data_IF_498493760461
#
_entry.id   IF_498493760461
#
_cell.length_a   1.000
_cell.length_b   1.000
_cell.length_c   1.000
_cell.angle_alpha   90.00
_cell.angle_beta   90.00
_cell.angle_gamma   90.00
#
_symmetry.space_group_name_H-M   'P 1'
#
loop_
_entity.id
_entity.type
_entity.pdbx_description
1 polymer ?
#
# COMPACT_ATOMS: atom_id res chain seq x y z
N UNK A 1 -12.62 6.91 -87.68
CA UNK A 1 -13.01 6.21 -86.48
C UNK A 1 -11.94 7.11 -85.24
N UNK A 2 -13.24 7.54 -84.33
CA UNK A 2 -13.00 8.19 -83.45
C UNK A 2 -12.59 7.36 -82.40
N UNK A 3 -11.66 7.63 -81.37
CA UNK A 3 -11.74 6.62 -79.78
C UNK A 3 -12.06 7.45 -79.15
N UNK A 4 -12.99 7.24 -78.44
CA UNK A 4 -13.34 7.72 -77.45
C UNK A 4 -12.51 7.51 -76.07
N UNK A 5 -11.78 8.31 -75.73
CA UNK A 5 -10.78 7.71 -74.24
C UNK A 5 -12.08 7.76 -73.43
N UNK A 6 -11.89 6.83 -72.11
CA UNK A 6 -13.11 7.20 -70.87
C UNK A 6 -12.21 7.49 -69.99
N UNK A 7 -12.11 8.54 -69.35
CA UNK A 7 -11.38 9.20 -68.19
C UNK A 7 -12.06 9.03 -66.97
N UNK A 8 -11.98 7.31 -66.55
CA UNK A 8 -12.27 7.61 -64.65
C UNK A 8 -11.83 7.97 -64.28
N UNK A 9 -12.49 8.86 -63.64
CA UNK A 9 -12.09 9.48 -62.04
C UNK A 9 -12.49 8.79 -61.08
N UNK A 10 -11.34 8.61 -60.69
CA UNK A 10 -11.80 7.68 -59.28
C UNK A 10 -11.45 8.96 -58.41
N UNK A 11 -12.51 9.78 -57.82
CA UNK A 11 -12.56 10.42 -56.29
C UNK A 11 -12.07 9.32 -55.74
N UNK A 12 -10.96 9.51 -54.76
CA UNK A 12 -10.75 8.51 -53.95
C UNK A 12 -11.27 9.98 -52.97
N UNK A 13 -12.06 9.72 -51.99
CA UNK A 13 -13.13 10.21 -51.09
C UNK A 13 -11.96 10.03 -49.88
N UNK A 14 -11.06 10.94 -49.38
CA UNK A 14 -10.31 10.82 -48.63
C UNK A 14 -11.74 10.58 -46.94
N UNK A 15 -11.90 10.03 -46.46
CA UNK A 15 -12.48 9.76 -44.80
C UNK A 15 -11.00 9.74 -44.22
N UNK A 16 -11.51 11.57 -43.66
CA UNK A 16 -10.99 11.82 -42.33
C UNK A 16 -11.02 10.86 -41.84
N UNK A 17 -9.82 10.02 -41.26
CA UNK A 17 -9.65 9.23 -40.07
C UNK A 17 -9.97 10.25 -38.82
N UNK A 18 -10.96 10.37 -37.95
CA UNK A 18 -11.12 11.44 -36.75
C UNK A 18 -9.83 10.33 -35.73
N UNK A 19 -9.04 11.48 -35.59
CA UNK A 19 -8.01 10.75 -34.85
C UNK A 19 -8.68 10.69 -33.37
N UNK A 20 -8.74 9.72 -32.80
CA UNK A 20 -8.97 9.55 -31.53
C UNK A 20 -7.71 9.94 -30.55
N UNK A 21 -8.42 10.69 -29.71
CA UNK A 21 -7.70 11.22 -28.26
C UNK A 21 -6.46 10.66 -27.77
N UNK A 22 -5.89 10.75 -27.17
CA UNK A 22 -4.35 10.21 -27.08
C UNK A 22 -4.50 10.29 -25.43
N UNK A 23 -4.60 9.49 -24.86
CA UNK A 23 -4.75 9.21 -23.33
C UNK A 23 -3.54 8.20 -22.75
N UNK A 24 -2.73 9.16 -21.53
CA UNK A 24 -1.48 8.44 -20.90
C UNK A 24 -2.50 8.53 -19.56
N UNK A 25 -2.90 7.15 -19.04
CA UNK A 25 -3.30 6.73 -17.71
C UNK A 25 -2.05 6.44 -16.52
N UNK A 26 -1.84 6.85 -16.12
CA UNK A 26 -0.42 6.80 -14.88
C UNK A 26 -1.42 6.42 -13.27
N UNK A 27 -1.36 5.06 -13.26
CA UNK A 27 -1.89 4.63 -12.03
C UNK A 27 -0.74 4.11 -11.20
N UNK A 28 -1.11 4.61 -10.33
CA UNK A 28 -0.16 4.30 -8.97
C UNK A 28 -1.26 3.71 -7.70
N UNK A 29 -2.34 2.76 -8.37
CA UNK A 29 -3.08 1.68 -7.65
C UNK A 29 -3.04 0.57 -8.97
N UNK A 30 -4.13 -0.77 -8.09
CA UNK A 30 -4.40 -1.97 -8.90
C UNK A 30 -5.18 -1.39 -10.16
N UNK A 31 -4.91 -1.00 -11.45
CA UNK A 31 -5.93 -1.18 -12.59
C UNK A 31 -5.93 -2.00 -12.88
N UNK A 32 -6.89 -2.47 -13.59
CA UNK A 32 -7.01 -3.18 -14.77
C UNK A 32 -7.33 -2.98 -16.16
N UNK A 33 -6.33 -2.48 -16.30
CA UNK A 33 -5.73 -1.90 -18.07
C UNK A 33 -6.57 -2.80 -19.15
N UNK A 34 -6.89 -4.09 -19.04
CA UNK A 34 -7.61 -4.74 -20.31
C UNK A 34 -8.60 -4.21 -20.17
N UNK A 35 -9.32 -4.44 -18.96
CA UNK A 35 -10.97 -3.53 -18.23
C UNK A 35 -10.87 -2.45 -18.95
N UNK A 36 -10.06 -1.75 -18.73
CA UNK A 36 -10.58 -0.12 -19.24
C UNK A 36 -10.17 -0.41 -20.70
N UNK A 37 -9.07 -1.00 -21.66
CA UNK A 37 -9.46 -0.58 -22.74
C UNK A 37 -10.55 -1.47 -23.45
N UNK A 38 -10.93 -2.32 -23.31
CA UNK A 38 -12.03 -3.04 -23.27
C UNK A 38 -12.93 -2.08 -23.62
N UNK A 39 -13.11 -1.14 -22.43
CA UNK A 39 -14.85 -0.39 -22.19
C UNK A 39 -14.53 0.70 -22.63
N UNK A 40 -12.88 1.74 -22.86
CA UNK A 40 -12.53 2.74 -23.49
C UNK A 40 -12.10 2.66 -24.92
N UNK A 41 -12.90 2.17 -26.24
CA UNK A 41 -12.36 2.14 -26.93
C UNK A 41 -12.51 3.21 -28.46
N UNK A 42 -12.70 4.39 -27.98
CA UNK A 42 -12.74 5.74 -28.50
C UNK A 42 -11.94 6.29 -28.24
N UNK A 43 -10.30 5.84 -27.32
CA UNK A 43 -9.08 7.11 -26.98
C UNK A 43 -8.47 5.74 -27.34
N UNK A 44 -6.91 6.43 -27.50
CA UNK A 44 -5.59 5.60 -27.74
C UNK A 44 -4.85 5.90 -26.42
N UNK A 45 -4.90 4.41 -25.52
CA UNK A 45 -4.02 4.87 -24.75
C UNK A 45 -2.67 4.52 -24.87
N UNK A 46 -1.55 5.52 -24.45
CA UNK A 46 -0.57 5.82 -25.14
C UNK A 46 0.45 4.87 -23.67
N UNK A 47 1.54 4.62 -24.20
CA UNK A 47 2.39 3.91 -23.49
C UNK A 47 3.49 4.83 -22.81
N UNK A 48 3.22 6.03 -23.17
CA UNK A 48 4.08 6.98 -22.49
C UNK A 48 3.30 8.54 -22.60
N UNK A 49 3.26 9.36 -21.22
CA UNK A 49 2.97 10.45 -20.83
C UNK A 49 3.63 11.65 -22.14
N UNK A 50 4.75 11.64 -22.60
CA UNK A 50 4.87 12.61 -23.66
C UNK A 50 4.49 12.63 -24.82
N UNK A 51 3.67 11.20 -25.22
CA UNK A 51 3.15 11.10 -26.37
C UNK A 51 1.29 11.07 -26.30
N UNK A 52 1.09 11.60 -25.33
CA UNK A 52 -0.42 11.82 -24.82
C UNK A 52 -1.08 13.41 -24.89
N UNK A 53 -1.55 13.36 -25.42
CA UNK A 53 -2.76 14.82 -25.00
C UNK A 53 -3.27 15.23 -23.75
N UNK A 54 -3.56 13.66 -23.43
CA UNK A 54 -4.91 13.76 -21.77
C UNK A 54 -3.94 13.33 -20.89
N UNK A 55 -3.76 13.55 -19.88
CA UNK A 55 -2.89 12.90 -18.75
C UNK A 55 -3.81 12.66 -17.92
N UNK A 56 -3.91 11.55 -16.80
CA UNK A 56 -4.24 11.14 -16.18
C UNK A 56 -3.83 10.47 -14.79
N UNK A 57 -3.66 11.12 -13.54
CA UNK A 57 -2.93 10.67 -12.26
C UNK A 57 -3.88 10.19 -11.64
N UNK A 58 -4.49 8.72 -10.97
CA UNK A 58 -4.71 8.03 -10.17
C UNK A 58 -4.00 7.75 -9.11
N UNK A 59 -4.47 8.32 -7.57
CA UNK A 59 -3.64 7.67 -6.76
C UNK A 59 -4.71 6.81 -5.74
N UNK A 60 -4.57 6.38 -5.16
CA UNK A 60 -5.43 5.73 -3.71
C UNK A 60 -4.63 5.99 -2.02
N UNK A 61 -5.44 6.68 -1.72
CA UNK A 61 -5.14 6.16 -0.04
C UNK A 61 -6.39 5.46 0.74
N UNK A 62 -5.95 5.56 1.73
CA UNK A 62 -7.12 4.62 2.39
C UNK A 62 -7.76 5.29 3.54
N UNK A 63 -8.99 5.10 3.86
CA UNK A 63 -10.21 6.23 4.19
C UNK A 63 -10.40 5.46 5.64
N UNK A 64 -10.61 6.22 6.99
CA UNK A 64 -10.79 5.82 8.46
C UNK A 64 -11.79 4.62 8.55
N UNK A 65 -12.44 4.55 7.40
CA UNK A 65 -13.45 3.39 7.41
C UNK A 65 -12.85 1.68 6.90
N UNK A 66 -11.51 2.03 6.60
CA UNK A 66 -11.06 1.48 6.13
C UNK A 66 -11.24 1.05 4.06
N UNK A 67 -12.07 1.95 4.11
CA UNK A 67 -12.50 1.68 2.35
C UNK A 67 -11.30 2.35 1.39
N UNK A 68 -11.04 2.98 -0.13
CA UNK A 68 -10.20 3.57 -0.41
C UNK A 68 -11.09 5.12 -0.83
N UNK A 69 -9.74 6.26 -0.83
CA UNK A 69 -10.58 7.48 -1.43
C UNK A 69 -9.52 7.24 -2.33
N UNK A 70 -9.81 7.36 -3.65
CA UNK A 70 -9.18 7.46 -5.01
C UNK A 70 -9.08 8.74 -5.68
N UNK A 71 -8.05 9.78 -6.00
CA UNK A 71 -7.96 11.14 -6.14
C UNK A 71 -7.20 10.86 -7.84
N UNK A 72 -8.12 11.58 -8.54
CA UNK A 72 -7.68 11.54 -10.14
C UNK A 72 -7.46 12.47 -10.74
N UNK A 73 -6.67 12.96 -10.99
CA UNK A 73 -5.92 14.48 -11.02
C UNK A 73 -5.83 14.47 -12.72
N UNK A 74 -6.59 15.30 -13.61
CA UNK A 74 -6.65 15.33 -15.37
C UNK A 74 -5.72 16.46 -15.64
N UNK A 75 -5.13 16.30 -16.51
CA UNK A 75 -4.15 17.57 -17.01
C UNK A 75 -4.45 17.48 -18.33
N UNK A 76 -4.86 18.45 -19.07
CA UNK A 76 -4.86 18.67 -20.47
C UNK A 76 -3.74 19.64 -21.30
N UNK A 77 -2.95 18.41 -22.36
CA UNK A 77 -1.85 19.41 -22.67
C UNK A 77 -2.07 20.13 -23.51
N UNK A 78 -3.21 19.79 -24.26
CA UNK A 78 -3.35 20.85 -25.80
C UNK A 78 -3.90 22.00 -25.07
N UNK A 79 -4.70 22.67 -24.06
CA UNK A 79 -5.71 23.19 -23.32
C UNK A 79 -4.59 24.20 -22.36
N UNK A 80 -5.05 25.46 -22.22
CA UNK A 80 -4.46 26.49 -21.31
C UNK A 80 -5.31 26.28 -19.66
N UNK A 81 -5.91 25.06 -19.35
CA UNK A 81 -6.86 25.03 -18.49
C UNK A 81 -5.95 24.67 -17.47
N UNK A 82 -6.39 24.47 -16.24
CA UNK A 82 -5.77 24.21 -15.06
C UNK A 82 -5.83 23.00 -15.21
N UNK A 83 -5.78 21.66 -14.49
CA UNK A 83 -5.42 20.76 -14.61
C UNK A 83 -6.66 20.52 -13.01
N UNK A 84 -7.49 19.80 -12.88
CA UNK A 84 -8.42 19.64 -12.04
C UNK A 84 -8.84 18.05 -11.58
N UNK A 85 -9.11 17.43 -10.74
CA UNK A 85 -9.46 16.27 -9.49
C UNK A 85 -10.89 15.76 -9.59
N UNK A 86 -10.73 14.68 -9.37
CA UNK A 86 -12.09 13.90 -9.25
C UNK A 86 -11.63 12.84 -8.15
N UNK A 87 -12.44 13.37 -7.06
CA UNK A 87 -12.25 12.62 -6.03
C UNK A 87 -13.81 11.53 -5.95
N UNK A 88 -13.04 9.95 -5.41
CA UNK A 88 -13.94 8.89 -5.20
C UNK A 88 -14.10 7.86 -4.72
N UNK A 89 -14.79 7.20 -3.99
CA UNK A 89 -14.56 6.26 -2.43
C UNK A 89 -15.33 4.91 -3.21
N UNK A 90 -14.36 4.22 -2.35
CA UNK A 90 -14.66 2.46 -2.53
C UNK A 90 -14.79 2.12 -1.45
N UNK A 91 -15.59 1.03 -0.89
CA UNK A 91 -16.07 0.61 0.56
C UNK A 91 -14.99 -0.38 0.38
N UNK A 92 -14.96 -0.84 2.05
CA UNK A 92 -13.48 -1.78 2.42
C UNK A 92 -14.25 -3.21 2.06
N UNK A 93 -15.28 -3.05 2.09
CA UNK A 93 -15.30 -4.57 1.42
C UNK A 93 -15.58 -4.67 -0.33
N UNK A 94 -15.71 -3.77 -1.02
CA UNK A 94 -15.63 -3.10 -2.53
C UNK A 94 -14.92 -4.89 -2.81
N UNK A 95 -15.42 -5.42 -3.79
CA UNK A 95 -14.57 -6.29 -4.52
C UNK A 95 -13.78 -5.88 -5.53
N UNK A 96 -12.78 -6.97 -6.26
CA UNK A 96 -11.77 -5.48 -7.64
C UNK A 96 -13.04 -5.38 -8.82
N UNK A 97 -13.83 -6.05 -8.65
CA UNK A 97 -15.14 -5.59 -9.80
C UNK A 97 -15.81 -4.37 -9.27
N UNK A 98 -16.32 -4.47 -8.33
CA UNK A 98 -16.58 -3.18 -7.84
C UNK A 98 -15.66 -1.77 -8.16
N UNK A 99 -13.97 -2.39 -7.60
CA UNK A 99 -13.42 -1.21 -7.84
C UNK A 99 -13.07 -0.72 -8.99
N UNK A 100 -12.95 -1.47 -10.10
CA UNK A 100 -12.88 -1.23 -11.63
C UNK A 100 -13.60 -0.66 -12.27
N UNK A 101 -14.74 -1.41 -11.83
CA UNK A 101 -16.13 -0.28 -12.39
C UNK A 101 -16.25 1.22 -11.89
N UNK A 102 -16.02 1.33 -10.84
CA UNK A 102 -16.11 3.06 -10.18
C UNK A 102 -15.06 3.70 -10.51
N UNK A 103 -13.70 3.14 -10.77
CA UNK A 103 -12.64 3.92 -11.52
C UNK A 103 -13.10 3.94 -12.82
N UNK A 104 -13.61 3.45 -13.97
CA UNK A 104 -14.07 3.11 -15.09
C UNK A 104 -15.17 4.56 -15.41
N UNK A 105 -16.12 4.38 -14.45
CA UNK A 105 -17.22 5.70 -14.33
C UNK A 105 -16.59 6.57 -14.34
N UNK A 106 -16.02 7.59 -13.34
CA UNK A 106 -14.74 8.34 -12.90
C UNK A 106 -14.04 8.92 -14.40
N UNK A 107 -13.63 7.82 -14.95
CA UNK A 107 -12.32 8.09 -16.20
C UNK A 107 -13.15 8.21 -17.25
N UNK A 108 -14.55 8.13 -17.43
CA UNK A 108 -15.34 8.03 -18.27
C UNK A 108 -16.08 9.49 -18.42
N UNK A 109 -16.28 9.68 -17.12
CA UNK A 109 -16.49 11.24 -16.36
C UNK A 109 -15.04 12.48 -17.25
N UNK A 110 -14.10 11.95 -16.96
CA UNK A 110 -13.05 12.93 -17.15
C UNK A 110 -13.01 12.72 -18.58
N UNK A 111 -12.86 12.18 -19.63
CA UNK A 111 -12.80 12.08 -21.05
C UNK A 111 -14.45 12.83 -21.62
N UNK A 112 -15.03 12.52 -20.93
CA UNK A 112 -16.61 13.47 -21.65
C UNK A 112 -16.19 14.88 -21.53
N UNK A 113 -15.26 14.94 -20.00
CA UNK A 113 -15.11 16.75 -19.76
C UNK A 113 -14.07 17.29 -20.94
N UNK A 114 -12.79 16.13 -21.66
CA UNK A 114 -11.85 16.63 -21.99
C UNK A 114 -13.00 16.64 -23.58
N UNK A 115 -13.55 15.84 -23.94
CA UNK A 115 -14.15 15.58 -25.60
C UNK A 115 -14.84 16.74 -25.49
N UNK A 116 -16.07 17.10 -24.77
CA UNK A 116 -16.57 18.35 -25.04
C UNK A 116 -15.92 19.73 -24.95
N UNK A 117 -15.11 19.60 -24.30
CA UNK A 117 -13.78 20.96 -24.26
C UNK A 117 -12.85 21.39 -25.36
N UNK A 118 -12.63 19.96 -26.26
CA UNK A 118 -12.17 20.41 -27.80
C UNK A 118 -13.12 20.03 -28.64
N UNK A 119 -14.41 20.30 -28.75
CA UNK A 119 -15.36 20.32 -29.51
C UNK A 119 -15.02 18.79 -30.11
N UNK A 120 -15.23 18.06 -30.03
CA UNK A 120 -14.84 16.35 -30.56
C UNK A 120 -16.47 15.50 -30.48
N UNK A 121 -16.98 15.85 -31.76
CA UNK A 121 -18.24 15.65 -32.11
C UNK A 121 -18.17 13.75 -31.78
N UNK A 122 -19.09 13.26 -30.64
CA UNK A 122 -18.87 11.83 -30.44
C UNK A 122 -20.65 11.98 -30.05
N UNK A 123 -21.12 10.80 -30.60
CA UNK A 123 -22.33 10.26 -30.54
C UNK A 123 -22.46 9.30 -29.49
N UNK A 124 -22.73 10.02 -28.17
CA UNK A 124 -22.22 9.21 -26.85
C UNK A 124 -24.12 8.77 -26.47
N UNK A 125 -24.23 7.56 -26.87
CA UNK A 125 -25.49 6.84 -26.11
C UNK A 125 -25.14 6.77 -24.65
N UNK A 126 -25.63 7.63 -23.79
CA UNK A 126 -25.60 7.83 -22.32
C UNK A 126 -27.22 7.59 -21.73
N UNK A 127 -27.30 5.92 -21.07
CA UNK A 127 -28.19 5.84 -20.26
C UNK A 127 -28.03 6.20 -19.12
N UNK A 128 -29.29 7.21 -18.64
CA UNK A 128 -28.89 7.50 -17.12
C UNK A 128 -29.59 6.10 -16.96
N UNK A 129 -29.47 5.60 -15.90
CA UNK A 129 -29.90 4.43 -15.02
C UNK A 129 -30.12 5.57 -13.71
N UNK A 130 -31.15 6.39 -13.66
CA UNK A 130 -31.29 6.94 -12.30
C UNK A 130 -32.20 6.06 -11.62
N UNK A 131 -31.66 5.16 -10.37
CA UNK A 131 -31.98 4.44 -9.46
C UNK A 131 -32.86 5.03 -8.90
N UNK A 132 -34.72 4.67 -9.03
CA UNK A 132 -35.64 5.46 -8.33
C UNK A 132 -35.23 5.56 -6.59
N UNK A 133 -33.99 4.69 -5.96
CA UNK A 133 -33.46 4.36 -4.49
C UNK A 133 -32.51 5.79 -4.21
N UNK A 134 -32.13 6.68 -5.54
CA UNK A 134 -31.68 7.73 -5.09
C UNK A 134 -32.01 9.06 -4.67
N UNK A 135 -33.59 8.59 -4.80
CA UNK A 135 -34.15 10.02 -4.27
C UNK A 135 -34.89 10.12 -2.93
N UNK A 136 -34.51 9.26 -2.04
CA UNK A 136 -34.34 9.81 -0.56
C UNK A 136 -33.12 10.43 -0.45
N UNK A 137 -32.46 11.78 0.14
CA UNK A 137 -31.22 12.24 0.69
C UNK A 137 -31.75 11.44 1.83
N UNK A 138 -31.56 9.98 2.28
CA UNK A 138 -30.91 9.53 3.27
C UNK A 138 -29.95 9.48 3.83
N UNK A 139 -29.77 11.00 4.70
CA UNK A 139 -29.28 11.70 5.85
C UNK A 139 -29.74 10.25 6.53
N UNK A 140 -28.34 9.35 6.11
CA UNK A 140 -28.23 8.32 7.10
C UNK A 140 -27.15 9.11 7.95
N UNK A 141 -28.00 9.59 9.66
CA UNK A 141 -26.99 9.64 10.82
C UNK A 141 -26.15 8.04 10.89
N UNK A 142 -24.53 8.39 10.58
CA UNK A 142 -24.01 7.37 10.75
C UNK A 142 -24.17 6.87 12.49
N UNK A 143 -25.03 5.60 12.40
CA UNK A 143 -25.13 4.74 13.63
C UNK A 143 -24.47 4.71 14.72
N UNK A 144 -22.80 4.50 13.81
CA UNK A 144 -21.52 3.73 14.79
C UNK A 144 -20.96 5.25 14.82
N UNK A 145 -20.97 6.34 14.28
CA UNK A 145 -20.28 7.27 14.71
C UNK A 145 -19.02 7.49 14.01
N UNK A 146 -18.70 7.02 13.08
CA UNK A 146 -17.47 6.46 12.25
C UNK A 146 -16.33 5.70 12.64
N UNK A 147 -16.94 4.59 14.12
CA UNK A 147 -16.41 3.60 14.26
C UNK A 147 -16.62 2.72 12.90
N UNK A 148 -15.55 1.74 12.77
CA UNK A 148 -15.47 0.92 12.08
C UNK A 148 -14.84 -0.65 12.74
N UNK A 149 -15.22 -1.58 12.91
CA UNK A 149 -14.79 -3.12 13.24
C UNK A 149 -14.95 -4.17 12.04
N UNK A 150 -13.73 -4.48 12.67
CA UNK A 150 -13.32 -6.09 11.34
C UNK A 150 -12.85 -7.34 12.26
N UNK A 151 -12.82 -8.37 12.06
CA UNK A 151 -13.08 -9.52 12.05
C UNK A 151 -12.37 -10.33 11.37
N UNK A 152 -11.00 -10.75 11.27
CA UNK A 152 -10.45 -11.74 10.17
C UNK A 152 -9.80 -12.90 10.60
N UNK A 153 -9.95 -13.98 10.05
CA UNK A 153 -9.31 -15.49 10.39
C UNK A 153 -8.73 -15.79 9.18
N UNK A 154 -7.50 -16.00 8.88
CA UNK A 154 -6.61 -16.44 7.93
C UNK A 154 -5.84 -17.57 8.09
N UNK A 155 -6.04 -18.88 7.48
CA UNK A 155 -5.21 -20.04 7.75
C UNK A 155 -4.71 -20.57 5.87
N UNK A 156 -3.19 -20.88 6.29
CA UNK A 156 -2.64 -21.65 5.40
C UNK A 156 -2.27 -23.11 5.28
N UNK A 157 -2.56 -24.03 5.15
CA UNK A 157 -1.94 -25.28 5.39
C UNK A 157 -0.89 -25.78 3.98
N UNK A 158 0.60 -26.43 4.33
CA UNK A 158 1.40 -26.78 3.32
C UNK A 158 1.53 -28.54 3.80
N UNK A 159 1.20 -29.40 3.26
CA UNK A 159 1.63 -30.90 3.38
C UNK A 159 2.46 -31.37 2.47
N UNK A 160 4.06 -31.72 2.55
CA UNK A 160 4.45 -32.75 1.74
C UNK A 160 4.88 -33.97 2.49
N UNK A 161 5.84 -35.08 2.10
CA UNK A 161 6.21 -36.43 2.94
C UNK A 161 6.63 -36.24 3.68
N UNK A 162 7.73 -35.36 3.78
CA UNK A 162 8.36 -34.85 5.27
C UNK A 162 8.51 -33.57 5.96
N UNK A 163 7.57 -32.95 5.42
CA UNK A 163 7.05 -31.33 6.39
C UNK A 163 5.82 -31.04 6.10
N UNK A 164 5.21 -30.57 6.94
CA UNK A 164 3.92 -30.05 7.46
C UNK A 164 4.13 -29.09 7.33
N UNK A 165 3.25 -28.19 7.47
CA UNK A 165 3.15 -26.99 8.19
C UNK A 165 1.92 -26.03 8.20
N UNK A 166 1.54 -25.84 9.29
CA UNK A 166 -0.32 -25.02 9.21
C UNK A 166 0.05 -23.82 10.10
N UNK A 167 -0.53 -22.91 9.53
CA UNK A 167 -0.55 -21.44 10.17
C UNK A 167 -2.19 -20.81 10.22
N UNK A 168 -2.11 -20.17 11.33
CA UNK A 168 -3.58 -20.03 11.56
C UNK A 168 -3.75 -18.39 12.35
N UNK A 169 -4.31 -17.50 11.69
CA UNK A 169 -4.53 -15.93 12.28
C UNK A 169 -5.80 -15.15 12.27
N UNK A 170 -5.42 -14.95 13.77
CA UNK A 170 -6.68 -14.52 13.93
C UNK A 170 -6.35 -12.92 14.41
N UNK A 171 -7.61 -11.97 13.61
CA UNK A 171 -6.94 -10.59 13.56
C UNK A 171 -8.41 -9.91 14.18
N UNK A 172 -8.39 -8.79 15.15
CA UNK A 172 -9.79 -8.05 15.29
C UNK A 172 -9.54 -6.32 15.68
N UNK A 173 -9.99 -5.43 14.48
CA UNK A 173 -9.55 -4.06 14.62
C UNK A 173 -10.57 -3.41 15.22
N UNK A 174 -10.93 -2.26 15.39
CA UNK A 174 -11.40 -1.43 15.60
C UNK A 174 -11.18 0.48 15.46
N UNK A 175 -11.66 0.73 14.34
CA UNK A 175 -10.64 2.15 13.73
C UNK A 175 -11.81 3.26 14.13
N UNK A 176 -11.67 4.55 14.12
CA UNK A 176 -12.61 5.35 14.30
C UNK A 176 -11.65 7.07 13.74
N UNK A 177 -11.86 7.58 12.70
CA UNK A 177 -10.99 8.60 11.91
C UNK A 177 -11.99 9.79 12.15
N UNK A 178 -11.75 10.53 12.25
CA UNK A 178 -12.69 12.05 11.82
C UNK A 178 -11.40 13.03 12.20
N UNK A 179 -12.13 14.73 11.08
CA UNK A 179 -11.25 15.42 11.03
C UNK A 179 -10.18 15.53 12.62
N UNK A 180 -10.75 15.27 13.53
CA UNK A 180 -9.54 15.99 15.14
C UNK A 180 -8.96 14.61 15.86
N UNK A 181 -9.92 13.37 15.49
CA UNK A 181 -9.65 11.93 15.97
C UNK A 181 -9.60 11.41 15.38
N UNK A 182 -8.08 10.57 15.77
CA UNK A 182 -8.07 8.98 14.97
C UNK A 182 -7.51 8.02 16.41
N UNK A 183 -8.56 6.81 16.19
CA UNK A 183 -7.94 6.19 17.02
C UNK A 183 -8.34 4.52 16.33
N UNK A 184 -7.37 3.70 16.25
CA UNK A 184 -6.72 2.40 15.99
C UNK A 184 -6.49 1.24 16.73
N UNK A 185 -7.44 0.69 16.98
CA UNK A 185 -6.85 -0.68 17.87
C UNK A 185 -6.76 -1.72 16.84
N UNK A 186 -5.87 -2.80 17.14
CA UNK A 186 -5.83 -3.77 16.38
C UNK A 186 -4.99 -5.22 17.35
N UNK A 187 -5.69 -6.33 17.52
CA UNK A 187 -5.37 -7.54 18.20
C UNK A 187 -5.06 -8.43 16.94
N UNK A 188 -3.93 -9.25 17.13
CA UNK A 188 -3.18 -10.32 16.30
C UNK A 188 -3.14 -11.48 17.10
N UNK A 189 -3.47 -12.50 16.96
CA UNK A 189 -3.01 -13.84 17.61
C UNK A 189 -2.70 -14.44 16.53
N UNK A 190 -1.32 -15.07 16.30
CA UNK A 190 -0.39 -16.13 15.24
C UNK A 190 -0.34 -17.35 15.86
N UNK A 191 -0.52 -17.98 15.36
CA UNK A 191 -0.05 -19.98 15.94
C UNK A 191 0.26 -20.11 14.17
N UNK A 192 1.83 -21.16 14.29
CA UNK A 192 2.44 -21.48 13.67
C UNK A 192 3.11 -22.59 14.28
N UNK A 193 2.90 -23.88 13.49
CA UNK A 193 3.08 -25.24 13.68
C UNK A 193 3.97 -25.55 12.23
N UNK A 194 5.00 -26.03 12.66
CA UNK A 194 5.41 -27.07 11.85
C UNK A 194 6.53 -28.30 12.25
N UNK A 195 6.08 -29.35 11.47
CA UNK A 195 6.10 -30.86 11.77
C UNK A 195 7.44 -31.39 10.37
N UNK A 196 8.65 -31.90 11.01
CA UNK A 196 9.36 -32.11 10.25
C UNK A 196 10.00 -33.75 10.19
N UNK A 197 9.33 -34.47 9.45
CA UNK A 197 10.33 -35.75 9.48
C UNK A 197 11.19 -36.07 8.79
N UNK A 198 12.53 -36.71 9.92
CA UNK A 198 13.83 -37.30 9.37
C UNK A 198 13.84 -38.26 9.44
N UNK A 199 14.56 -39.19 8.59
CA UNK A 199 14.90 -40.65 9.14
C UNK A 199 14.22 -40.93 7.97
N UNK A 200 14.58 -42.49 7.65
CA UNK A 200 14.13 -43.69 7.22
C UNK A 200 13.66 -45.08 7.56
N UNK A 201 12.30 -45.35 7.25
CA UNK A 201 12.22 -47.06 8.35
C UNK A 201 11.85 -46.50 9.76
N UNK A 202 12.42 -48.10 10.25
CA UNK A 202 11.87 -47.48 11.75
C UNK A 202 12.71 -46.70 12.79
N UNK A 203 13.62 -45.72 12.02
CA UNK A 203 14.33 -44.44 12.81
C UNK A 203 13.58 -43.29 12.12
N UNK A 204 12.85 -43.06 11.65
CA UNK A 204 12.04 -41.98 11.68
C UNK A 204 11.52 -41.15 12.32
N UNK A 205 12.09 -39.60 12.88
CA UNK A 205 11.59 -38.83 14.07
C UNK A 205 10.68 -37.49 13.01
N UNK A 206 9.83 -37.44 14.22
CA UNK A 206 8.80 -36.49 13.88
C UNK A 206 9.13 -34.68 14.84
N UNK A 207 9.95 -34.04 14.21
CA UNK A 207 10.13 -33.21 15.20
C UNK A 207 9.45 -32.08 14.65
N UNK A 208 8.70 -31.39 15.92
CA UNK A 208 7.50 -30.24 16.15
C UNK A 208 8.01 -29.15 16.50
N UNK A 209 7.76 -27.94 16.09
CA UNK A 209 8.35 -27.06 16.67
C UNK A 209 6.54 -25.80 16.43
N UNK A 210 6.37 -25.71 17.72
CA UNK A 210 4.92 -24.54 17.79
C UNK A 210 5.08 -23.29 18.02
N UNK A 211 5.04 -22.46 17.21
CA UNK A 211 5.23 -20.64 17.48
C UNK A 211 4.05 -20.08 17.73
N UNK A 212 3.61 -19.55 19.38
CA UNK A 212 2.52 -18.92 18.88
C UNK A 212 3.08 -17.37 19.31
N UNK A 213 2.20 -16.25 19.29
CA UNK A 213 2.33 -14.78 19.09
C UNK A 213 0.95 -14.28 19.36
N UNK A 214 0.69 -13.30 20.65
CA UNK A 214 0.03 -12.50 20.45
C UNK A 214 0.24 -10.99 20.44
N UNK A 215 0.15 -10.07 19.52
CA UNK A 215 0.32 -8.54 19.38
C UNK A 215 -1.09 -7.71 19.48
N UNK A 216 -0.99 -6.70 20.30
CA UNK A 216 -2.11 -5.57 20.56
C UNK A 216 -1.25 -3.80 20.08
N UNK A 217 -1.84 -3.68 19.46
CA UNK A 217 -1.26 -2.32 19.20
C UNK A 217 -2.88 -1.11 19.19
N UNK A 218 -3.09 -0.23 20.31
CA UNK A 218 -4.04 0.49 20.22
C UNK A 218 -2.97 2.44 19.92
N UNK A 219 -3.51 2.84 19.03
CA UNK A 219 -3.14 4.27 18.65
C UNK A 219 -4.80 5.14 18.70
N UNK A 220 -4.08 6.32 19.68
CA UNK A 220 -5.21 7.66 19.47
C UNK A 220 -4.36 8.62 19.09
N UNK A 221 -4.67 8.97 18.29
CA UNK A 221 -4.34 11.13 18.36
C UNK A 221 -5.23 11.81 17.46
N UNK A 222 -4.60 13.01 18.43
CA UNK A 222 -5.85 14.36 18.34
C UNK A 222 -4.99 15.59 17.09
N UNK A 223 -5.64 15.99 16.17
CA UNK A 223 -5.16 16.66 15.53
C UNK A 223 -5.04 18.21 16.14
N UNK A 224 -4.40 18.69 16.53
CA UNK A 224 -3.78 19.73 17.16
C UNK A 224 -4.20 21.32 15.69
N UNK A 225 -3.10 21.01 14.71
CA UNK A 225 -3.41 22.11 14.14
C UNK A 225 -3.33 21.41 12.48
N UNK A 226 -3.23 22.10 11.60
CA UNK A 226 -3.05 21.68 10.07
C UNK A 226 -1.85 21.04 9.75
N UNK A 227 -0.67 20.74 10.96
CA UNK A 227 0.80 20.36 11.23
C UNK A 227 0.99 19.57 12.18
N UNK A 228 0.61 19.75 13.19
CA UNK A 228 0.63 19.59 14.44
C UNK A 228 -0.33 18.63 14.57
N UNK A 229 -0.04 17.24 15.20
CA UNK A 229 -0.77 16.34 16.56
C UNK A 229 -0.22 15.68 17.22
N UNK A 230 -0.87 15.49 18.63
CA UNK A 230 -0.40 14.91 19.59
C UNK A 230 -1.15 13.99 19.82
N UNK A 231 -0.80 12.65 20.22
CA UNK A 231 -1.19 11.38 21.04
C UNK A 231 -0.42 10.39 21.68
N UNK A 232 -0.99 9.01 21.16
CA UNK A 232 0.16 8.06 22.28
C UNK A 232 -0.35 6.50 21.60
N UNK A 233 0.59 5.65 22.08
CA UNK A 233 0.68 4.17 21.61
C UNK A 233 1.01 3.33 22.47
N UNK A 234 0.05 1.99 22.64
CA UNK A 234 -0.25 1.62 23.48
C UNK A 234 0.54 -0.01 22.79
N UNK A 235 0.91 -0.45 23.18
CA UNK A 235 1.55 -1.92 22.43
C UNK A 235 1.70 -3.13 23.39
N UNK A 236 0.97 -3.86 23.02
CA UNK A 236 1.61 -5.02 23.89
C UNK A 236 2.00 -6.53 22.83
N UNK A 237 2.91 -7.36 23.23
CA UNK A 237 3.30 -8.58 22.81
C UNK A 237 3.87 -9.98 23.75
N UNK A 238 3.37 -10.67 23.09
CA UNK A 238 3.46 -11.66 23.61
C UNK A 238 4.12 -12.92 23.12
N UNK A 239 5.53 -13.55 22.71
CA UNK A 239 6.09 -14.48 21.67
C UNK A 239 7.36 -15.08 22.07
N UNK A 240 6.77 -16.81 21.69
CA UNK A 240 8.50 -17.07 22.41
C UNK A 240 9.29 -17.25 21.75
N UNK A 241 8.69 -16.85 20.01
CA UNK A 241 10.43 -16.39 19.40
C UNK A 241 11.39 -15.26 19.61
N UNK A 242 10.68 -13.95 20.32
CA UNK A 242 11.09 -12.86 21.03
C UNK A 242 11.40 -12.95 22.32
N UNK A 243 11.27 -14.54 23.10
CA UNK A 243 11.55 -14.51 24.60
C UNK A 243 10.56 -13.60 25.30
N UNK A 244 9.43 -13.32 24.84
CA UNK A 244 8.53 -12.38 25.46
C UNK A 244 7.44 -13.26 26.13
N UNK A 245 7.51 -13.29 27.44
CA UNK A 245 5.90 -14.04 27.63
C UNK A 245 4.63 -12.52 27.78
N UNK A 246 5.43 -11.30 28.66
CA UNK A 246 4.62 -9.75 28.59
C UNK A 246 5.93 -9.03 27.91
N UNK A 247 5.71 -8.58 26.64
CA UNK A 247 5.90 -6.69 26.86
C UNK A 247 5.01 -6.03 26.44
N UNK A 248 4.96 -4.70 27.30
CA UNK A 248 4.21 -3.82 27.05
C UNK A 248 5.02 -2.36 26.97
N UNK A 249 4.25 -1.47 26.13
CA UNK A 249 4.83 -0.07 25.79
C UNK A 249 3.94 1.04 25.81
N UNK A 250 4.05 1.79 26.59
CA UNK A 250 3.08 2.70 26.35
C UNK A 250 3.78 4.12 26.33
N UNK A 251 3.60 4.72 24.97
CA UNK A 251 4.36 6.07 24.52
C UNK A 251 3.49 7.44 24.19
N UNK A 252 3.46 8.35 24.89
CA UNK A 252 2.89 9.63 24.04
C UNK A 252 4.18 10.31 23.16
N UNK A 253 3.23 10.84 22.45
CA UNK A 253 4.09 11.39 20.91
C UNK A 253 2.99 12.15 20.95
N UNK A 254 4.51 12.77 19.74
CA UNK A 254 4.37 14.73 19.20
C UNK A 254 4.47 14.58 17.76
N UNK A 255 3.23 14.57 16.48
CA UNK A 255 4.14 14.77 15.26
C UNK A 255 3.99 16.07 14.65
N UNK A 256 4.88 16.44 13.70
CA UNK A 256 4.73 17.50 12.84
C UNK A 256 4.84 17.39 11.32
N UNK A 257 4.13 17.11 10.97
CA UNK A 257 4.07 17.26 9.15
C UNK A 257 4.39 18.88 8.23
N UNK A 258 5.17 18.84 7.56
CA UNK A 258 5.92 20.16 7.26
C UNK A 258 4.92 20.56 5.99
N UNK A 259 3.99 19.51 5.19
CA UNK A 259 3.22 19.71 4.80
C UNK A 259 1.37 19.46 5.16
N UNK A 260 0.73 20.06 4.80
CA UNK A 260 -0.84 20.14 5.44
C UNK A 260 -1.42 18.97 5.65
N UNK A 261 -1.98 18.22 6.53
CA UNK A 261 -2.45 16.91 6.41
C UNK A 261 -3.66 16.56 5.47
N UNK A 262 -4.12 17.60 4.65
CA UNK A 262 -5.00 17.64 3.34
C UNK A 262 -4.09 17.55 2.00
N UNK A 263 -3.11 17.97 1.97
CA UNK A 263 -2.61 17.57 1.14
C UNK A 263 -1.25 16.01 0.91
N UNK A 264 -1.59 15.00 1.82
CA UNK A 264 -0.84 13.91 2.30
C UNK A 264 -1.19 13.21 1.11
N UNK A 265 -1.56 12.99 0.26
CA UNK A 265 -2.48 11.92 -0.89
C UNK A 265 -0.69 12.43 -1.97
N UNK A 266 -0.76 13.15 -1.74
CA UNK A 266 0.55 13.73 -2.92
C UNK A 266 2.05 14.05 -2.67
N UNK A 267 1.87 14.46 -1.30
CA UNK A 267 3.24 14.77 -0.50
C UNK A 267 2.73 14.80 1.46
N UNK A 268 3.66 14.22 1.83
CA UNK A 268 3.48 13.72 3.03
C UNK A 268 5.20 14.15 3.17
N UNK A 269 5.40 14.75 4.48
CA UNK A 269 6.37 15.15 5.24
C UNK A 269 7.09 15.14 6.58
N UNK A 270 6.54 13.97 7.79
CA UNK A 270 6.02 13.89 9.18
C UNK A 270 7.71 13.57 10.22
N UNK A 271 7.73 14.44 10.89
CA UNK A 271 8.60 14.05 11.96
C UNK A 271 7.63 13.89 13.47
N UNK A 272 7.93 12.59 13.53
CA UNK A 272 6.95 12.13 14.78
C UNK A 272 8.17 11.37 15.86
N UNK A 273 7.86 12.01 17.44
CA UNK A 273 8.85 11.59 18.59
C UNK A 273 7.60 11.08 19.73
N UNK A 274 8.45 10.11 20.00
CA UNK A 274 7.68 9.14 20.79
C UNK A 274 8.78 8.97 21.97
N UNK A 275 7.88 9.11 23.02
CA UNK A 275 8.38 8.78 24.53
C UNK A 275 8.25 8.05 25.39
N UNK A 276 8.53 6.80 26.02
CA UNK A 276 7.99 5.70 26.41
C UNK A 276 8.18 4.61 27.61
N UNK A 277 7.91 4.45 28.06
CA UNK A 277 8.11 3.00 29.70
C UNK A 277 7.59 1.73 28.45
N UNK A 278 8.77 0.69 28.88
CA UNK A 278 8.50 -0.36 28.11
C UNK A 278 8.47 -1.47 29.28
N UNK A 279 7.61 -2.04 29.66
CA UNK A 279 7.68 -3.26 30.56
C UNK A 279 8.11 -4.68 30.11
N UNK A 280 9.10 -5.47 30.46
CA UNK A 280 9.26 -6.50 29.86
C UNK A 280 9.26 -7.52 31.07
N UNK A 281 8.70 -8.45 30.62
CA UNK A 281 8.33 -10.00 31.08
C UNK A 281 9.20 -11.39 30.26
N UNK A 282 10.06 -11.86 30.67
CA UNK A 282 10.82 -12.82 29.74
C UNK A 282 10.25 -14.27 30.00
N UNK A 283 10.34 -15.17 29.06
CA UNK A 283 10.20 -16.44 29.30
C UNK A 283 11.35 -17.35 29.81
N UNK A 284 12.48 -16.86 29.11
CA UNK A 284 13.54 -17.40 29.97
C UNK A 284 14.42 -16.48 30.16
N UNK A 285 15.55 -16.36 30.93
CA UNK A 285 16.56 -15.74 31.24
C UNK A 285 17.16 -15.12 30.46
N UNK A 286 17.05 -13.72 30.10
CA UNK A 286 17.93 -13.14 29.07
C UNK A 286 19.51 -13.08 29.26
N UNK A 287 20.06 -13.07 28.14
CA UNK A 287 21.86 -12.84 27.90
C UNK A 287 22.42 -11.59 29.40
N UNK A 288 21.35 -11.02 29.86
CA UNK A 288 22.23 -9.90 30.55
C UNK A 288 21.04 -10.56 32.18
N UNK A 289 20.99 -11.27 32.06
CA UNK A 289 20.14 -12.27 33.87
C UNK A 289 19.19 -11.57 34.22
N UNK A 290 18.17 -10.82 32.85
CA UNK A 290 17.31 -10.36 33.15
C UNK A 290 16.04 -11.68 33.09
N UNK A 291 14.88 -11.80 33.97
CA UNK A 291 13.73 -12.33 33.89
C UNK A 291 12.39 -11.02 33.99
N UNK A 292 12.76 -9.99 34.46
CA UNK A 292 12.27 -8.74 34.27
C UNK A 292 12.62 -7.61 34.09
N UNK A 293 12.36 -6.59 33.38
CA UNK A 293 13.17 -5.45 33.29
C UNK A 293 11.74 -4.15 32.54
N UNK A 294 11.90 -3.16 32.93
CA UNK A 294 11.30 -1.58 33.07
C UNK A 294 12.24 -0.28 32.51
N UNK A 295 12.17 -0.23 30.81
CA UNK A 295 12.99 0.59 30.89
C UNK A 295 12.51 2.12 29.75
N UNK A 296 12.53 2.90 29.69
CA UNK A 296 12.44 4.02 29.37
C UNK A 296 13.17 4.24 27.65
N UNK A 297 12.23 4.36 27.14
CA UNK A 297 12.62 4.57 25.61
C UNK A 297 12.06 5.85 25.12
N UNK A 298 13.20 6.42 23.97
CA UNK A 298 12.52 7.39 23.18
C UNK A 298 12.89 6.67 21.47
N UNK A 299 11.81 7.07 20.71
CA UNK A 299 11.98 7.08 19.49
C UNK A 299 11.85 8.40 18.29
N UNK A 300 12.09 8.40 17.86
CA UNK A 300 12.28 9.63 16.57
C UNK A 300 11.88 9.04 14.68
N UNK A 301 11.14 8.92 14.89
CA UNK A 301 10.36 8.85 13.13
C UNK A 301 10.52 9.81 11.67
N UNK A 302 10.92 9.08 10.88
CA UNK A 302 11.04 10.16 9.69
C UNK A 302 9.56 9.34 8.83
N UNK A 303 8.36 10.26 8.21
CA UNK A 303 8.01 9.95 7.01
C UNK A 303 7.84 10.66 5.88
N UNK A 304 8.48 10.25 4.63
CA UNK A 304 8.57 11.45 3.76
C UNK A 304 7.66 10.19 2.39
N UNK A 305 7.26 11.13 1.51
CA UNK A 305 6.24 10.61 0.71
C UNK A 305 5.98 11.84 -0.33
N UNK A 306 6.34 11.80 -1.98
CA UNK A 306 5.98 11.93 -2.93
C UNK A 306 5.55 11.69 -3.88
N UNK A 307 4.47 12.05 -4.56
CA UNK A 307 4.08 11.18 -5.88
C UNK A 307 3.49 12.51 -7.31
N UNK A 308 4.86 12.44 -7.97
CA UNK A 308 4.40 13.23 -9.34
C UNK A 308 4.11 12.34 -10.02
N UNK A 309 3.81 13.26 -11.20
CA UNK A 309 4.12 12.73 -12.62
C UNK A 309 5.12 11.81 -13.25
N UNK A 310 6.50 12.21 -12.58
CA UNK A 310 7.78 11.57 -12.89
C UNK A 310 7.76 10.27 -12.24
N UNK A 311 7.35 10.10 -11.46
CA UNK A 311 7.85 9.00 -10.48
C UNK A 311 6.50 9.08 -8.62
N UNK A 312 7.41 8.28 -7.89
CA UNK A 312 7.07 8.30 -6.33
C UNK A 312 8.79 8.28 -5.75
N UNK A 313 8.59 8.39 -4.84
CA UNK A 313 9.89 8.68 -3.40
C UNK A 313 8.99 8.70 -2.52
N UNK A 314 9.42 7.37 -1.55
CA UNK A 314 8.68 7.20 -0.38
C UNK A 314 10.40 6.70 0.80
N UNK A 315 10.36 7.18 1.96
CA UNK A 315 11.42 6.90 2.71
C UNK A 315 10.84 6.75 4.05
N UNK A 316 10.53 5.88 4.95
CA UNK A 316 10.37 5.69 6.11
C UNK A 316 12.23 5.58 6.76
N UNK A 317 12.46 6.24 8.04
CA UNK A 317 13.46 5.81 8.88
C UNK A 317 13.11 6.11 10.19
N UNK A 318 13.70 5.57 10.66
CA UNK A 318 14.01 5.47 12.92
C UNK A 318 15.08 5.26 13.53
N UNK A 319 14.74 5.80 14.03
CA UNK A 319 15.77 6.15 15.43
C UNK A 319 15.29 6.08 16.53
N UNK A 320 15.90 5.11 17.43
CA UNK A 320 15.22 4.51 19.05
C UNK A 320 16.52 3.85 19.50
N UNK A 321 16.45 4.36 21.21
CA UNK A 321 17.34 3.91 21.72
C UNK A 321 16.49 3.91 23.82
N UNK A 322 17.20 3.11 24.16
CA UNK A 322 16.96 3.22 25.72
C UNK A 322 17.41 4.11 26.40
N UNK A 323 16.61 4.88 26.94
CA UNK A 323 17.39 6.00 28.04
C UNK A 323 18.60 5.33 29.32
N UNK A 324 17.93 4.66 29.32
CA UNK A 324 19.08 3.86 30.23
C UNK A 324 20.53 3.11 29.89
N UNK A 325 20.33 2.81 28.77
CA UNK A 325 21.10 1.73 28.43
C UNK A 325 21.63 2.61 27.48
N UNK A 326 22.37 3.35 27.23
CA UNK A 326 22.60 4.28 25.24
C UNK A 326 23.57 3.90 24.48
N UNK A 327 23.87 2.89 25.06
CA UNK A 327 24.74 1.64 24.25
C UNK A 327 23.87 0.78 23.38
N UNK A 328 22.50 0.70 23.43
CA UNK A 328 21.46 0.01 22.26
C UNK A 328 20.47 0.97 22.25
N UNK A 329 20.35 1.11 21.27
CA UNK A 329 19.58 1.66 20.15
C UNK A 329 19.41 0.54 18.95
N UNK A 330 18.40 1.03 17.80
CA UNK A 330 17.85 0.52 16.64
C UNK A 330 18.20 1.74 15.73
N UNK A 331 18.77 1.21 14.46
CA UNK A 331 17.90 2.63 13.33
C UNK A 331 17.66 1.76 12.20
N UNK A 332 16.66 2.37 11.23
CA UNK A 332 15.74 1.84 10.96
C UNK A 332 15.56 2.51 9.36
N UNK A 333 15.96 2.51 8.37
CA UNK A 333 15.64 3.26 6.93
C UNK A 333 15.57 2.44 5.55
N UNK A 334 14.39 2.94 5.15
CA UNK A 334 13.20 2.02 4.03
C UNK A 334 13.14 3.08 3.26
N UNK A 335 14.09 3.18 1.84
CA UNK A 335 13.83 4.20 0.95
C UNK A 335 13.12 3.26 -0.12
N UNK A 336 12.41 4.02 -0.75
CA UNK A 336 11.67 3.15 -2.08
C UNK A 336 12.08 4.55 -3.32
N UNK A 337 12.16 4.24 -4.56
CA UNK A 337 12.13 5.29 -5.67
C UNK A 337 11.18 4.42 -6.36
N UNK A 338 10.23 4.94 -7.58
CA UNK A 338 9.66 4.72 -8.67
C UNK A 338 9.82 5.78 -9.92
N UNK A 339 10.74 6.00 -10.65
CA UNK A 339 11.19 6.93 -11.51
C UNK A 339 11.35 6.38 -12.96
N UNK A 340 9.98 7.61 -13.55
CA UNK A 340 10.22 7.24 -15.30
C UNK A 340 11.16 8.50 -15.93
N UNK A 341 12.25 7.98 -15.80
CA UNK A 341 13.20 9.02 -15.95
C UNK A 341 13.64 9.61 -17.59
N UNK A 342 12.78 8.58 -18.91
CA UNK A 342 12.51 9.29 -20.32
C UNK A 342 11.36 8.44 -20.62
N UNK A 343 11.18 8.73 -21.80
CA UNK A 343 10.07 7.52 -22.38
C UNK A 343 10.49 6.27 -22.56
N UNK A 344 9.45 5.20 -22.18
CA UNK A 344 9.63 4.14 -22.20
C UNK A 344 10.17 3.42 -20.75
N UNK A 345 11.58 4.78 -20.71
CA UNK A 345 12.74 3.87 -19.60
C UNK A 345 11.86 4.47 -18.31
N UNK A 346 11.86 3.01 -17.08
CA UNK A 346 11.15 2.84 -15.75
C UNK A 346 12.71 2.40 -14.75
N UNK A 347 12.90 3.11 -13.89
CA UNK A 347 14.02 2.66 -12.89
C UNK A 347 13.05 2.43 -11.24
N UNK A 348 13.64 1.37 -10.61
CA UNK A 348 12.31 1.24 -9.12
C UNK A 348 13.58 0.47 -8.57
N UNK A 349 13.67 0.94 -7.36
CA UNK A 349 14.66 0.45 -6.50
C UNK A 349 13.83 0.28 -4.81
N UNK A 350 14.51 -0.40 -4.02
CA UNK A 350 13.95 -0.13 -2.71
C UNK A 350 15.01 -0.70 -2.12
N UNK A 351 15.19 -0.20 -0.52
CA UNK A 351 16.19 -0.53 0.33
C UNK A 351 15.77 -0.43 1.41
N UNK A 352 16.21 -1.31 2.29
CA UNK A 352 15.82 -1.33 4.02
C UNK A 352 17.27 -1.78 4.37
N UNK A 353 17.36 -1.21 5.38
CA UNK A 353 18.71 -0.94 5.90
C UNK A 353 18.70 -0.69 7.55
N UNK A 354 19.05 -1.76 8.63
CA UNK A 354 18.62 -1.99 9.71
C UNK A 354 20.03 -1.73 10.69
N UNK A 355 19.83 -1.12 11.79
CA UNK A 355 21.12 -1.56 12.61
C UNK A 355 20.00 -1.74 13.98
N UNK A 356 20.54 -3.11 14.19
CA UNK A 356 19.70 -3.65 15.55
C UNK A 356 20.80 -3.88 16.72
N UNK A 357 21.23 -3.18 17.64
CA UNK A 357 21.62 -3.33 18.91
C UNK A 357 21.08 -2.98 20.35
N UNK A 358 19.33 -3.04 19.85
CA UNK A 358 18.74 -2.96 21.11
C UNK A 358 18.10 -4.28 21.64
N UNK A 359 18.25 -5.20 20.57
CA UNK A 359 17.97 -6.70 21.18
C UNK A 359 18.44 -7.09 22.57
N UNK A 360 17.28 -6.48 23.40
CA UNK A 360 17.69 -7.03 25.22
C UNK A 360 17.17 -8.45 25.50
N UNK A 361 16.27 -8.88 24.84
CA UNK A 361 15.36 -10.13 25.30
C UNK A 361 16.22 -11.30 24.45
N UNK A 362 17.16 -11.81 24.41
CA UNK A 362 18.08 -13.24 23.61
C UNK A 362 18.27 -13.44 24.84
N UNK A 363 17.74 -14.83 24.93
CA UNK A 363 18.07 -16.10 25.81
C UNK A 363 19.17 -16.46 26.01
N UNK A 364 19.83 -16.73 27.46
CA UNK A 364 20.60 -17.25 27.99
C UNK A 364 21.19 -18.31 27.84
N UNK A 365 22.26 -18.30 27.09
CA UNK A 365 22.96 -19.93 26.86
C UNK A 365 23.04 -20.03 25.02
N UNK A 366 23.45 -20.81 24.75
CA UNK A 366 24.27 -21.36 23.33
C UNK A 366 22.47 -22.01 22.73
N UNK A 367 22.56 -21.27 21.37
CA UNK A 367 21.68 -21.75 20.83
C UNK A 367 21.94 -23.09 20.30
N UNK A 368 20.94 -24.28 20.37
CA UNK A 368 21.33 -25.41 19.38
C UNK A 368 21.20 -25.40 18.15
N UNK A 369 21.68 -26.46 17.29
CA UNK A 369 21.93 -26.19 15.78
C UNK A 369 20.33 -26.36 15.03
N UNK A 370 19.74 -26.93 15.88
CA UNK A 370 18.18 -26.89 15.54
C UNK A 370 17.95 -25.57 15.90
N UNK A 371 17.58 -25.40 17.30
CA UNK A 371 16.86 -23.70 17.59
C UNK A 371 17.30 -22.93 16.13
N UNK A 372 18.55 -22.94 15.71
CA UNK A 372 19.20 -22.45 14.48
C UNK A 372 18.62 -22.49 12.95
N UNK A 373 18.82 -23.77 12.54
CA UNK A 373 17.90 -24.28 11.78
C UNK A 373 16.09 -24.11 11.41
N UNK A 374 15.67 -24.42 12.86
CA UNK A 374 14.35 -24.39 12.71
C UNK A 374 13.74 -22.44 13.05
N UNK A 375 14.75 -21.78 13.41
CA UNK A 375 14.58 -20.28 13.27
C UNK A 375 13.69 -20.36 14.65
N UNK A 376 13.83 -21.41 15.78
CA UNK A 376 12.64 -21.17 17.06
C UNK A 376 13.36 -20.09 18.03
N UNK A 377 14.49 -19.33 17.73
CA UNK A 377 14.66 -18.63 18.65
C UNK A 377 15.60 -17.39 17.96
N UNK A 378 15.26 -15.79 18.48
CA UNK A 378 15.98 -14.69 17.92
C UNK A 378 17.60 -15.04 18.05
N UNK A 379 18.14 -14.72 17.19
CA UNK A 379 19.61 -14.53 17.42
C UNK A 379 20.22 -12.86 17.33
N UNK A 380 21.20 -12.93 17.75
CA UNK A 380 21.86 -11.69 17.91
C UNK A 380 22.48 -11.34 16.53
N UNK A 381 21.67 -10.47 15.96
CA UNK A 381 22.15 -9.47 14.32
C UNK A 381 22.74 -8.27 14.65
N UNK A 382 23.50 -7.51 14.21
CA UNK A 382 23.78 -6.40 14.38
C UNK A 382 23.48 -5.32 12.92
N UNK A 383 23.37 -5.88 12.13
CA UNK A 383 22.31 -5.17 10.73
C UNK A 383 21.43 -6.65 10.29
N UNK A 384 20.77 -5.47 9.01
CA UNK A 384 20.44 -6.06 7.87
C UNK A 384 20.27 -5.11 6.88
N UNK A 385 20.59 -5.81 5.28
CA UNK A 385 20.34 -5.17 4.57
C UNK A 385 19.69 -6.00 3.31
N UNK A 386 18.62 -5.50 3.03
CA UNK A 386 17.88 -5.73 1.43
C UNK A 386 17.80 -4.87 0.68
N UNK A 387 18.06 -5.38 -0.65
CA UNK A 387 17.63 -4.24 -1.52
C UNK A 387 17.61 -5.04 -2.89
N UNK A 388 16.62 -4.34 -3.54
CA UNK A 388 16.28 -4.64 -4.66
C UNK A 388 15.65 -3.46 -5.44
N UNK A 389 16.23 -3.75 -6.80
CA UNK A 389 16.33 -2.53 -7.78
C UNK A 389 15.95 -3.18 -9.30
N UNK A 390 15.26 -2.60 -10.19
CA UNK A 390 15.26 -2.94 -11.75
C UNK A 390 15.16 -1.68 -12.31
N UNK A 391 15.64 -2.44 -13.31
CA UNK A 391 15.18 -1.28 -15.31
C UNK A 391 14.30 -1.59 -15.74
N UNK A 392 13.53 -1.14 -16.51
CA UNK A 392 12.34 -1.33 -17.51
C UNK A 392 12.50 -0.50 -18.58
N UNK A 393 13.04 -1.23 -19.54
CA UNK A 393 12.96 -0.13 -21.39
C UNK A 393 11.43 -0.65 -21.88
N UNK A 394 10.64 -0.10 -22.04
CA UNK A 394 10.10 -0.15 -23.31
C UNK A 394 9.92 0.60 -24.10
N UNK A 395 9.61 -0.41 -25.52
CA UNK A 395 9.87 0.42 -26.89
C UNK A 395 9.05 -0.04 -27.96
N UNK A 396 8.75 0.32 -28.59
CA UNK A 396 7.80 -0.11 -29.88
C UNK A 396 6.75 0.54 -30.57
N UNK A 397 5.48 -0.38 -30.37
CA UNK A 397 4.53 0.45 -30.90
C UNK A 397 3.73 1.78 -29.48
N UNK A 398 3.60 3.31 -29.99
CA UNK A 398 3.06 4.29 -29.19
C UNK A 398 2.02 4.00 -28.54
N UNK A 399 1.00 2.79 -29.08
CA UNK A 399 -0.46 2.58 -28.49
C UNK A 399 -0.56 1.24 -28.98
N UNK A 400 -1.44 0.52 -28.12
CA UNK A 400 -1.78 -0.61 -28.29
C UNK A 400 -3.35 -0.86 -27.36
N UNK A 401 -4.55 -0.58 -28.24
CA UNK A 401 -5.75 -1.15 -27.48
C UNK A 401 -6.11 -2.05 -27.41
N UNK A 402 -5.79 -3.35 -28.30
CA UNK A 402 -6.45 -4.28 -28.41
C UNK A 402 -6.08 -5.57 -27.32
N UNK A 403 -7.06 -6.06 -26.58
CA UNK A 403 -7.01 -7.15 -25.66
C UNK A 403 -7.65 -8.18 -26.63
N UNK A 404 -6.52 -8.87 -26.22
CA UNK A 404 -7.03 -10.60 -26.39
C UNK A 404 -6.04 -11.98 -25.60
N UNK A 405 -7.58 -12.15 -25.03
CA UNK A 405 -7.21 -13.19 -23.89
C UNK A 405 -7.17 -14.76 -24.27
N UNK A 406 -6.74 -15.00 -25.80
CA UNK A 406 -7.17 -16.02 -26.23
C UNK A 406 -5.30 -16.93 -25.91
N UNK A 407 -5.56 -18.01 -25.34
CA UNK A 407 -4.53 -19.03 -24.30
C UNK A 407 -3.03 -17.83 -24.40
#
# INVERSE_FOLDING_TARGET
KYLKILIILFTTSFMSAQERPKLFLDCRTNCDMRYFKSEINFVDFMLDRQSAELYILLVRQNTGSGGSEFIMTVENKKSSQPSYELKFFTDANAVDDDRRKEILKHLKQALLKYMVCEDLMIDINYSVEVSEDEKEEVTFGDPWNAWVFSLGVNGNLNRESQFNSQNFRFNVSANRTTDKHKFYSRINYNTNESNFTVGEGDEEETISNVQTSYYGNLLYVYSLTRHWSAGGVLRYSRSIFENYDHSITVSPAIEYNIFPYHESADHNFTFRYEVGMRYNDYIDSTSYFKTTEMLWRHRLSIDYQIVQPWGNIDVDAGVSQFLSLTDRYSIDINPSVNVNIFKGLNFYTGIYYGITKDRINIPKGDLSVEDILLQNKLRDSNFSLYMYFGISYRFGSASNNVVNTRF
#
